data_IF_897082411663
#
_entry.id   IF_897082411663
#
_cell.length_a   1.000
_cell.length_b   1.000
_cell.length_c   1.000
_cell.angle_alpha   90.00
_cell.angle_beta   90.00
_cell.angle_gamma   90.00
#
_symmetry.space_group_name_H-M   'P 1'
#
loop_
_entity.id
_entity.type
_entity.pdbx_description
1 polymer ?
#
# COMPACT_ATOMS: atom_id res chain seq x y z
N UNK A 1 7.85 -15.80 -3.63
CA UNK A 1 6.84 -16.36 -2.49
C UNK A 1 7.06 -14.64 -2.16
N UNK A 2 5.82 -13.89 -2.65
CA UNK A 2 5.75 -12.30 -2.58
C UNK A 2 4.66 -11.99 -2.22
N UNK A 3 3.74 -12.51 -1.37
CA UNK A 3 2.22 -12.22 -0.93
C UNK A 3 1.85 -12.60 0.42
N UNK A 4 2.69 -11.77 1.43
CA UNK A 4 2.31 -12.58 2.76
C UNK A 4 1.00 -11.07 3.66
N UNK A 5 0.68 -10.61 2.88
CA UNK A 5 -0.45 -9.73 3.75
C UNK A 5 -1.69 -9.50 3.25
N UNK A 6 -1.59 -10.04 1.71
CA UNK A 6 -3.61 -10.24 1.34
C UNK A 6 -3.82 -8.61 0.53
N UNK A 7 -3.10 -8.07 0.17
CA UNK A 7 -2.96 -6.56 -0.42
C UNK A 7 -1.66 -6.66 -1.21
N UNK A 8 -1.79 -5.99 -2.39
CA UNK A 8 -0.48 -5.00 -3.20
C UNK A 8 -0.62 -3.31 -2.97
N UNK A 9 0.49 -3.01 -3.08
CA UNK A 9 0.84 -2.13 -2.99
C UNK A 9 1.57 -1.35 -4.12
N UNK A 10 0.94 -0.01 -4.72
CA UNK A 10 1.95 0.80 -5.85
C UNK A 10 2.08 2.32 -5.52
N UNK A 11 3.01 2.61 -5.90
CA UNK A 11 3.55 3.86 -5.63
C UNK A 11 3.77 4.48 -6.96
N UNK A 12 2.93 5.61 -7.14
CA UNK A 12 3.50 6.42 -7.75
C UNK A 12 4.23 8.24 -7.74
N UNK A 13 5.00 8.30 -8.30
CA UNK A 13 5.98 9.43 -7.32
C UNK A 13 5.08 10.52 -8.58
N UNK A 14 5.09 11.68 -8.12
CA UNK A 14 4.10 13.32 -8.90
C UNK A 14 6.00 13.47 -9.39
N UNK A 15 5.86 14.49 -10.80
CA UNK A 15 6.79 15.23 -10.81
C UNK A 15 7.49 15.96 -9.81
N UNK A 16 8.78 16.14 -9.82
CA UNK A 16 9.65 16.53 -9.21
C UNK A 16 9.80 16.01 -7.54
N UNK A 17 9.43 14.32 -7.46
CA UNK A 17 9.70 13.47 -6.04
C UNK A 17 9.08 13.94 -4.93
N UNK A 18 8.32 14.98 -4.37
CA UNK A 18 8.28 15.70 -3.74
C UNK A 18 7.53 15.28 -3.15
N UNK A 19 5.99 14.54 -3.45
CA UNK A 19 4.53 13.64 -3.46
C UNK A 19 4.56 12.56 -4.35
N UNK A 20 4.01 11.75 -3.56
CA UNK A 20 3.66 10.12 -4.20
C UNK A 20 2.54 9.76 -3.89
N UNK A 21 1.65 9.30 -5.01
CA UNK A 21 0.26 8.59 -4.54
C UNK A 21 0.31 7.22 -4.25
N UNK A 22 0.35 6.41 -3.20
CA UNK A 22 0.40 5.33 -2.60
C UNK A 22 -1.02 4.62 -3.03
N UNK A 23 -1.07 3.46 -3.68
CA UNK A 23 -2.22 3.04 -3.77
C UNK A 23 -2.03 1.90 -2.81
N UNK A 24 -3.41 0.88 -2.36
CA UNK A 24 -3.59 -0.13 -1.62
C UNK A 24 -4.41 -1.05 -2.43
N UNK A 25 -3.97 -1.75 -3.27
CA UNK A 25 -4.91 -2.86 -3.71
C UNK A 25 -5.21 -4.44 -3.00
N UNK A 26 -6.40 -4.22 -2.69
CA UNK A 26 -6.45 -5.28 -1.37
C UNK A 26 -7.45 -6.32 -2.25
N UNK A 27 -7.55 -7.62 -1.45
CA UNK A 27 -8.09 -8.56 -2.28
C UNK A 27 -10.01 -8.13 -2.27
N UNK A 28 -10.95 -8.39 -3.05
CA UNK A 28 -11.52 -8.41 -3.39
C UNK A 28 -12.56 -9.29 -1.89
N UNK A 29 -13.80 -8.20 -1.76
CA UNK A 29 -14.29 -8.53 -0.83
C UNK A 29 -13.75 -7.89 0.88
N UNK A 30 -12.65 -7.40 0.41
CA UNK A 30 -11.69 -6.92 2.40
C UNK A 30 -11.77 -5.54 2.06
N UNK A 31 -12.30 -4.62 1.97
CA UNK A 31 -12.11 -2.99 1.87
C UNK A 31 -12.50 -2.64 2.75
N UNK A 32 -13.73 -2.72 3.46
CA UNK A 32 -14.64 -2.23 4.65
C UNK A 32 -13.56 -2.79 5.99
N UNK A 33 -13.28 -4.07 6.30
CA UNK A 33 -12.68 -4.45 6.88
C UNK A 33 -11.25 -3.49 7.38
N UNK A 34 -10.53 -3.44 5.74
CA UNK A 34 -9.09 -3.14 5.90
C UNK A 34 -9.26 -1.08 6.28
N UNK A 35 -10.39 -0.60 5.91
CA UNK A 35 -10.77 0.52 6.37
C UNK A 35 -11.31 0.80 7.94
N UNK A 36 -12.01 -0.09 8.24
CA UNK A 36 -12.01 0.53 9.47
C UNK A 36 -11.01 0.31 10.43
N UNK A 37 -10.46 -0.72 10.00
CA UNK A 37 -8.78 -0.95 10.34
C UNK A 37 -7.75 -0.07 10.35
N UNK A 38 -8.05 1.05 9.40
CA UNK A 38 -6.79 1.95 8.90
C UNK A 38 -6.98 3.16 10.18
N UNK A 39 -5.48 3.39 10.33
CA UNK A 39 -5.01 4.21 11.62
C UNK A 39 -3.92 4.73 11.07
N UNK A 40 -3.44 5.89 11.78
CA UNK A 40 -2.03 6.48 11.39
C UNK A 40 -0.94 5.45 11.87
N UNK A 41 -0.85 5.14 12.81
CA UNK A 41 -0.21 3.57 12.88
C UNK A 41 -0.03 2.74 12.04
N UNK A 42 -1.06 2.41 11.32
CA UNK A 42 -1.10 1.46 10.57
C UNK A 42 -0.63 1.89 9.09
N UNK A 43 -0.95 3.02 8.84
CA UNK A 43 -0.35 3.58 7.79
C UNK A 43 0.72 3.68 7.75
N UNK A 44 1.85 4.31 9.05
CA UNK A 44 3.25 4.37 9.36
C UNK A 44 3.64 3.10 8.47
N UNK A 45 3.26 2.12 9.64
CA UNK A 45 3.73 0.39 9.16
C UNK A 45 3.86 0.06 7.60
N UNK A 46 2.52 0.05 6.67
CA UNK A 46 2.31 0.16 5.48
C UNK A 46 3.43 0.35 4.79
N UNK A 47 3.63 1.76 4.93
CA UNK A 47 4.68 2.85 4.09
C UNK A 47 5.97 2.28 4.82
N UNK A 48 6.53 2.15 5.74
CA UNK A 48 7.59 1.19 6.35
C UNK A 48 8.24 0.24 5.52
N UNK A 49 7.34 -0.63 5.34
CA UNK A 49 7.18 -2.20 4.44
C UNK A 49 7.07 -1.95 3.17
N UNK A 50 7.19 -0.68 2.41
CA UNK A 50 7.15 -0.73 1.42
C UNK A 50 8.63 -1.00 -0.01
N UNK A 51 8.32 -2.07 -0.26
CA UNK A 51 9.66 -2.59 -1.24
C UNK A 51 9.43 -2.06 -2.81
N UNK A 52 10.21 -1.30 -3.48
CA UNK A 52 10.82 -0.70 -4.65
C UNK A 52 10.70 -2.48 -5.19
N UNK A 53 9.55 -2.73 -6.34
CA UNK A 53 10.13 -4.18 -6.62
C UNK A 53 9.28 -3.70 -8.65
N UNK A 54 9.90 -3.77 -9.79
CA UNK A 54 9.56 -3.82 -10.81
C UNK A 54 8.27 -4.78 -10.74
N UNK A 55 6.62 -3.92 -11.08
CA UNK A 55 5.35 -4.95 -11.10
C UNK A 55 5.66 -5.52 -12.33
N UNK A 56 5.46 -7.03 -12.38
CA UNK A 56 5.90 -7.75 -13.42
C UNK A 56 5.04 -7.90 -14.89
#
# INVERSE_FOLDING_TARGET
MWWEEGFQTVELPYDGNELAMVILLLDAGRFEEFENSLDARRVEEILRGLTYGRLP
#
